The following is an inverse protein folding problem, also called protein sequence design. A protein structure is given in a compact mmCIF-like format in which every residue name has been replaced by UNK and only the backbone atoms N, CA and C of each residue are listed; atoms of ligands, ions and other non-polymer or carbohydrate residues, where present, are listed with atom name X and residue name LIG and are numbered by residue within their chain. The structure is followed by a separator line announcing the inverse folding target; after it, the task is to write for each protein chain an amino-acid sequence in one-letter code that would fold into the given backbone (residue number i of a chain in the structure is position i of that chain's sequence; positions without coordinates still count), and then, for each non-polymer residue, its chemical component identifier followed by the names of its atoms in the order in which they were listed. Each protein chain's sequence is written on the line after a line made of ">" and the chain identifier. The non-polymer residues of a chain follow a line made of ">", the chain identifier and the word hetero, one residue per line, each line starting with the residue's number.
data_IF_663731377893
#
_entry.id   IF_663731377893
#
_cell.length_a   1.000
_cell.length_b   1.000
_cell.length_c   1.000
_cell.angle_alpha   90.00
_cell.angle_beta   90.00
_cell.angle_gamma   90.00
#
_symmetry.space_group_name_H-M   'P 1'
#
loop_
_entity.id
_entity.type
_entity.pdbx_description
1 polymer ?
#
# COMPACT_ATOMS: atom_id res chain seq x y z
N UNK A 1 16.09 -13.64 -48.37
CA UNK A 1 14.28 -13.50 -48.30
C UNK A 1 13.76 -12.88 -46.81
N UNK A 2 14.26 -12.04 -46.12
CA UNK A 2 14.14 -11.56 -43.99
C UNK A 2 12.76 -11.90 -44.03
N UNK A 3 11.61 -12.36 -43.32
CA UNK A 3 10.26 -11.66 -43.31
C UNK A 3 10.36 -11.90 -42.07
N UNK A 4 10.05 -10.02 -41.89
CA UNK A 4 9.98 -9.69 -40.11
C UNK A 4 8.31 -9.44 -40.40
N UNK A 5 7.77 -9.71 -38.86
CA UNK A 5 6.84 -9.74 -38.47
C UNK A 5 6.27 -8.31 -38.05
N UNK A 6 5.78 -7.45 -38.93
CA UNK A 6 4.70 -6.13 -38.24
C UNK A 6 4.20 -6.19 -37.41
N UNK A 7 4.53 -5.39 -36.52
CA UNK A 7 3.46 -4.66 -34.82
C UNK A 7 2.29 -5.40 -34.73
N UNK A 8 2.23 -6.03 -33.15
CA UNK A 8 1.02 -5.35 -32.97
C UNK A 8 1.76 -4.57 -31.50
N UNK A 9 1.48 -3.39 -31.44
CA UNK A 9 1.60 -2.66 -30.31
C UNK A 9 0.38 -2.86 -29.28
N UNK A 10 0.98 -2.79 -28.01
CA UNK A 10 -0.01 -2.18 -27.04
C UNK A 10 -0.18 -3.45 -25.70
N UNK A 11 1.48 -4.38 -25.64
CA UNK A 11 1.02 -4.74 -23.61
C UNK A 11 1.47 -3.48 -23.13
N UNK A 12 0.90 -2.42 -23.12
CA UNK A 12 0.89 -1.25 -21.93
C UNK A 12 0.75 -1.86 -20.71
N UNK A 13 1.79 -2.67 -20.21
CA UNK A 13 1.91 -3.14 -18.64
C UNK A 13 1.99 -2.19 -18.07
N UNK A 14 1.56 -0.63 -17.74
CA UNK A 14 1.51 -0.10 -16.26
C UNK A 14 0.79 0.04 -15.37
N UNK A 15 0.31 -1.59 -14.89
CA UNK A 15 -0.47 -1.64 -13.84
C UNK A 15 0.79 -2.30 -12.55
N UNK A 16 2.11 -2.30 -12.80
CA UNK A 16 2.73 -3.25 -11.38
C UNK A 16 3.01 -2.03 -10.59
N UNK A 17 3.24 -0.66 -10.56
CA UNK A 17 3.41 0.30 -9.77
C UNK A 17 2.72 0.84 -8.61
N UNK A 18 1.55 0.81 -8.99
CA UNK A 18 0.55 0.76 -7.91
C UNK A 18 0.52 -0.29 -6.79
N UNK A 19 0.06 -1.56 -7.32
CA UNK A 19 0.31 -2.68 -6.62
C UNK A 19 1.61 -3.35 -5.97
N UNK A 20 2.58 -2.71 -6.45
CA UNK A 20 3.74 -2.87 -5.68
C UNK A 20 3.95 -2.05 -4.62
N UNK A 21 3.88 -0.67 -5.09
CA UNK A 21 3.61 0.43 -3.59
C UNK A 21 3.19 0.04 -2.65
N UNK A 22 1.71 -0.56 -2.73
CA UNK A 22 0.25 -1.14 -1.45
C UNK A 22 1.08 -2.39 -0.89
N UNK A 23 1.76 -2.97 -1.29
CA UNK A 23 2.84 -4.56 -0.93
C UNK A 23 4.00 -4.08 -0.08
N UNK A 24 4.55 -3.38 -0.58
CA UNK A 24 5.77 -2.54 -0.13
C UNK A 24 5.46 -1.66 1.41
N UNK A 25 4.33 -0.86 1.46
CA UNK A 25 3.95 -0.29 2.23
C UNK A 25 3.34 -0.83 3.53
N UNK A 26 2.40 -2.31 2.92
CA UNK A 26 2.11 -3.22 4.27
C UNK A 26 2.93 -3.68 4.81
N UNK A 27 4.45 -4.32 3.93
CA UNK A 27 5.46 -4.71 4.74
C UNK A 27 6.46 -3.54 5.98
N UNK A 28 6.03 -2.58 5.36
CA UNK A 28 6.57 -1.58 5.89
C UNK A 28 5.96 -1.39 7.74
N UNK A 29 4.59 -1.06 7.46
CA UNK A 29 3.48 -0.78 8.30
C UNK A 29 3.43 -2.10 9.33
N UNK A 30 3.91 -4.00 8.64
CA UNK A 30 4.00 -4.84 9.42
C UNK A 30 5.31 -5.33 10.60
N UNK A 31 6.22 -4.57 10.01
CA UNK A 31 7.70 -4.91 10.60
C UNK A 31 7.20 -3.28 11.76
N UNK A 32 6.62 -2.14 11.83
CA UNK A 32 6.80 -1.12 12.27
C UNK A 32 5.63 -1.78 13.78
N UNK A 33 4.53 -2.39 13.50
CA UNK A 33 3.78 -2.76 14.13
C UNK A 33 4.13 -3.57 15.41
N UNK A 34 3.86 -3.52 16.69
CA UNK A 34 3.45 -4.40 18.05
C UNK A 34 2.68 -5.58 17.70
N UNK A 35 3.58 -6.54 18.01
CA UNK A 35 3.08 -7.58 18.06
C UNK A 35 1.68 -7.49 18.75
N UNK A 36 0.62 -8.26 17.97
CA UNK A 36 -0.66 -8.67 18.35
C UNK A 36 -1.65 -7.06 18.10
N UNK A 37 -1.24 -6.21 17.46
CA UNK A 37 -1.63 -5.00 17.40
C UNK A 37 -2.64 -4.95 15.67
N UNK A 38 -1.85 -5.64 14.81
CA UNK A 38 -1.84 -5.39 13.57
C UNK A 38 -3.55 -5.86 13.28
N UNK A 39 -4.41 -5.92 13.80
CA UNK A 39 -5.86 -5.68 13.44
C UNK A 39 -6.23 -3.90 13.78
N UNK A 40 -5.73 -3.63 15.07
CA UNK A 40 -6.29 -1.92 15.07
C UNK A 40 -5.24 -0.94 14.56
N UNK A 41 -4.51 -1.91 13.63
CA UNK A 41 -3.56 -1.43 12.74
C UNK A 41 -4.16 -0.92 11.61
N UNK A 42 -4.95 -2.26 10.98
CA UNK A 42 -5.64 -2.06 9.86
C UNK A 42 -7.14 -1.41 10.14
N UNK A 43 -7.62 -1.36 11.01
CA UNK A 43 -9.03 -0.43 11.76
C UNK A 43 -8.31 1.17 11.75
N UNK A 44 -7.14 1.12 11.92
CA UNK A 44 -6.77 2.79 12.04
C UNK A 44 -6.59 3.17 10.18
N UNK A 45 -6.39 1.76 9.69
CA UNK A 45 -6.09 2.38 8.02
C UNK A 45 -7.62 2.25 7.35
N UNK A 46 -8.61 1.69 8.00
CA UNK A 46 -10.03 1.69 7.18
C UNK A 46 -10.23 2.90 7.69
N UNK A 47 -10.26 3.38 9.05
CA UNK A 47 -10.79 4.74 9.76
C UNK A 47 -10.24 5.91 8.61
N UNK A 48 -9.01 5.74 8.73
CA UNK A 48 -8.23 6.85 7.79
C UNK A 48 -8.98 6.94 6.23
N UNK A 49 -9.36 5.44 5.25
CA UNK A 49 -9.52 5.85 3.93
C UNK A 49 -11.14 6.33 4.33
N UNK A 50 -11.90 5.80 4.82
CA UNK A 50 -13.68 6.47 5.78
C UNK A 50 -13.59 7.43 5.64
N UNK A 51 -13.28 8.19 6.92
CA UNK A 51 -13.10 9.27 7.19
C UNK A 51 -12.83 10.56 6.71
N UNK A 52 -11.70 10.52 6.18
CA UNK A 52 -10.74 11.29 5.32
C UNK A 52 -10.71 11.26 3.82
N UNK A 53 -11.40 10.08 3.34
CA UNK A 53 -11.36 9.40 2.09
C UNK A 53 -9.65 9.69 1.68
N UNK A 54 -9.30 9.29 2.07
CA UNK A 54 -7.92 8.60 2.09
C UNK A 54 -7.60 7.61 0.96
N UNK A 55 -6.49 7.92 -0.09
CA UNK A 55 -6.57 6.41 -0.96
C UNK A 55 -5.71 5.39 0.14
N UNK A 56 -5.42 4.31 -0.03
CA UNK A 56 -5.44 3.12 0.64
C UNK A 56 -3.72 3.54 1.06
N UNK A 57 -3.14 3.71 -0.15
CA UNK A 57 -1.70 3.90 -0.40
C UNK A 57 -1.50 4.97 0.86
N UNK A 58 -1.97 5.76 0.70
CA UNK A 58 -1.80 7.87 1.99
C UNK A 58 -2.10 7.43 2.94
N UNK A 59 -3.41 6.16 3.25
CA UNK A 59 -4.00 6.12 4.54
C UNK A 59 -2.91 4.83 5.11
N UNK A 60 -1.91 4.44 4.42
CA UNK A 60 -1.43 3.18 4.92
C UNK A 60 0.10 3.61 5.73
N UNK A 61 0.57 5.00 4.39
CA UNK A 61 1.72 5.50 4.90
C UNK A 61 1.88 6.68 6.06
N UNK A 62 0.29 7.06 6.66
CA UNK A 62 0.04 7.75 7.30
C UNK A 62 -0.26 7.07 9.00
N UNK A 63 -0.45 5.73 8.77
CA UNK A 63 -0.04 4.70 9.83
C UNK A 63 0.83 4.37 10.34
N UNK A 64 1.55 4.58 9.14
CA UNK A 64 3.14 4.30 9.56
C UNK A 64 4.03 5.32 10.24
N UNK A 65 3.50 6.70 9.78
CA UNK A 65 3.87 7.91 10.37
C UNK A 65 3.74 8.16 11.71
N UNK A 66 2.26 7.59 11.73
CA UNK A 66 1.83 7.62 13.52
C UNK A 66 2.66 6.73 14.33
N UNK A 67 2.94 5.24 13.97
CA UNK A 67 3.34 4.32 14.43
C UNK A 67 5.10 4.72 14.68
N UNK A 68 5.94 5.79 13.64
CA UNK A 68 7.20 6.13 14.02
C UNK A 68 7.29 7.23 14.78
N UNK A 69 5.94 8.12 14.93
CA UNK A 69 5.90 9.17 16.08
C UNK A 69 5.81 8.70 17.44
N UNK A 70 5.25 7.43 17.65
CA UNK A 70 5.13 6.51 19.00
C UNK A 70 3.83 6.17 18.88
N UNK A 71 2.66 6.34 18.22
CA UNK A 71 1.28 6.28 18.21
C UNK A 71 1.10 4.66 18.99
N UNK A 72 0.65 4.11 19.69
CA UNK A 72 -0.10 2.77 19.72
C UNK A 72 -1.08 2.94 19.38
N UNK A 73 -1.75 1.37 18.46
CA UNK A 73 -2.73 1.08 18.49
C UNK A 73 -3.57 0.86 19.69
N UNK A 74 -4.85 0.78 20.03
CA UNK A 74 -5.32 0.75 20.77
C UNK A 74 -6.17 -0.51 20.32
N UNK A 75 -5.86 -1.16 21.09
CA UNK A 75 -6.64 -2.88 20.91
C UNK A 75 -7.87 -3.20 21.72
#
# INVERSE_FOLDING_TARGET
>A
MIIEPVGSAGLGTALPSRTAQLVEARAQLRDAAPAGSWDAVLDEVKRLQVQQSMTPLTAMQTVYAKLAAGWQPRT
#
